data_IF_074483974865
#
_entry.id   IF_074483974865
#
_cell.length_a   1.000
_cell.length_b   1.000
_cell.length_c   1.000
_cell.angle_alpha   90.00
_cell.angle_beta   90.00
_cell.angle_gamma   90.00
#
_symmetry.space_group_name_H-M   'P 1'
#
loop_
_entity.id
_entity.type
_entity.pdbx_description
1 polymer ?
#
# COMPACT_ATOMS: atom_id res chain seq x y z
N UNK A 1 28.44 -30.16 9.78
CA UNK A 1 27.26 -29.46 10.54
C UNK A 1 26.60 -28.75 9.66
N UNK A 2 25.62 -28.86 8.79
CA UNK A 2 24.91 -27.61 7.83
C UNK A 2 23.96 -27.05 8.66
N UNK A 3 24.43 -25.74 9.43
CA UNK A 3 23.73 -24.43 9.43
C UNK A 3 22.86 -24.27 9.05
N UNK A 4 22.74 -24.40 7.73
CA UNK A 4 21.02 -24.45 6.22
C UNK A 4 20.22 -24.97 6.71
N UNK A 5 20.37 -26.29 7.57
CA UNK A 5 19.32 -26.92 7.96
C UNK A 5 18.33 -26.65 8.99
N UNK A 6 19.07 -26.03 10.10
CA UNK A 6 18.64 -25.30 10.95
C UNK A 6 16.82 -24.80 10.64
N UNK A 7 16.51 -24.79 11.72
CA UNK A 7 14.87 -24.26 11.76
C UNK A 7 15.16 -22.71 12.34
N UNK A 8 14.25 -21.39 11.81
CA UNK A 8 14.72 -20.28 12.40
C UNK A 8 14.95 -19.74 13.61
N UNK A 9 14.32 -20.29 14.51
CA UNK A 9 14.77 -20.09 16.19
C UNK A 9 15.99 -20.97 16.41
N UNK A 10 16.59 -21.93 15.85
CA UNK A 10 17.64 -22.62 15.74
C UNK A 10 18.76 -22.16 15.57
N UNK A 11 18.88 -20.90 14.32
CA UNK A 11 19.30 -20.26 13.53
C UNK A 11 19.71 -19.36 14.75
N UNK A 12 18.96 -18.34 15.15
CA UNK A 12 19.00 -17.69 16.37
C UNK A 12 19.38 -17.96 17.05
N UNK A 13 19.28 -19.13 17.87
CA UNK A 13 20.08 -19.44 18.85
C UNK A 13 21.39 -19.46 18.80
N UNK A 14 21.91 -20.17 17.54
CA UNK A 14 23.38 -20.64 17.12
C UNK A 14 24.17 -19.12 17.49
N UNK A 15 23.42 -18.22 16.39
CA UNK A 15 23.64 -17.00 16.68
C UNK A 15 24.35 -16.27 18.00
N UNK A 16 23.46 -16.24 18.80
CA UNK A 16 23.32 -16.20 20.28
C UNK A 16 24.44 -16.56 20.65
N UNK A 17 24.93 -18.12 20.97
CA UNK A 17 26.11 -18.78 21.36
C UNK A 17 27.58 -17.97 21.19
N UNK A 18 26.95 -17.94 19.69
CA UNK A 18 28.51 -17.40 19.16
C UNK A 18 28.99 -16.20 19.38
N UNK A 19 28.05 -15.75 19.48
CA UNK A 19 28.49 -14.16 20.05
C UNK A 19 28.62 -14.21 21.79
N UNK A 20 27.99 -14.65 22.41
CA UNK A 20 28.44 -14.67 23.77
C UNK A 20 29.78 -15.33 24.27
N UNK A 21 30.34 -16.27 23.25
CA UNK A 21 31.84 -16.90 23.04
C UNK A 21 32.62 -15.61 22.88
N UNK A 22 32.61 -15.23 22.31
CA UNK A 22 33.17 -13.70 21.59
C UNK A 22 33.29 -12.93 22.51
N UNK A 23 32.02 -12.52 23.14
CA UNK A 23 32.14 -11.62 24.29
C UNK A 23 32.87 -11.98 25.49
N UNK A 24 32.94 -12.82 25.83
CA UNK A 24 33.31 -14.16 27.07
C UNK A 24 34.78 -13.89 26.41
N UNK A 25 35.78 -13.33 25.38
CA UNK A 25 36.85 -13.67 25.39
C UNK A 25 37.33 -14.67 24.02
N UNK A 26 36.76 -15.22 23.53
CA UNK A 26 37.03 -16.46 22.66
C UNK A 26 37.49 -15.60 21.07
N UNK A 27 38.54 -15.53 20.11
CA UNK A 27 38.45 -14.82 19.44
C UNK A 27 37.51 -15.64 18.23
N UNK A 28 37.24 -14.61 17.30
CA UNK A 28 36.38 -14.98 16.01
C UNK A 28 36.96 -16.12 15.08
N UNK A 29 37.92 -16.46 14.87
CA UNK A 29 38.63 -17.21 14.32
C UNK A 29 38.34 -18.81 14.85
N UNK A 30 38.45 -18.78 15.98
CA UNK A 30 38.31 -19.80 17.01
C UNK A 30 36.98 -20.04 16.96
N UNK A 31 35.39 -19.37 17.38
CA UNK A 31 34.46 -19.01 17.38
C UNK A 31 33.68 -19.96 15.82
N UNK A 32 34.55 -19.62 14.88
CA UNK A 32 34.32 -20.52 13.52
C UNK A 32 34.79 -21.90 13.29
N UNK A 33 35.80 -21.81 14.02
CA UNK A 33 36.32 -23.67 14.07
C UNK A 33 35.37 -24.24 14.85
N UNK A 34 34.80 -23.89 16.51
CA UNK A 34 34.21 -24.47 17.53
C UNK A 34 32.88 -24.37 16.76
N UNK A 35 31.86 -23.70 16.50
CA UNK A 35 30.58 -23.76 16.14
C UNK A 35 30.41 -23.68 14.42
N UNK A 36 31.42 -24.83 13.57
CA UNK A 36 31.51 -24.95 12.22
C UNK A 36 30.85 -23.46 11.48
N UNK A 37 31.09 -22.11 11.75
CA UNK A 37 30.37 -21.19 10.90
C UNK A 37 31.85 -20.45 10.18
N UNK A 38 31.90 -20.01 9.27
CA UNK A 38 32.39 -19.04 8.45
C UNK A 38 33.29 -17.77 9.18
N UNK A 39 34.35 -17.44 9.85
CA UNK A 39 34.80 -16.22 10.79
C UNK A 39 34.64 -14.58 10.34
N UNK A 40 34.18 -15.23 8.95
CA UNK A 40 33.23 -13.85 8.49
C UNK A 40 31.60 -13.64 8.87
N UNK A 41 30.94 -14.89 8.97
CA UNK A 41 30.14 -15.28 9.65
C UNK A 41 29.87 -14.73 10.66
N UNK A 42 30.47 -15.11 11.60
CA UNK A 42 31.22 -14.90 13.46
C UNK A 42 31.48 -13.20 13.21
N UNK A 43 32.00 -12.65 12.50
CA UNK A 43 32.27 -10.76 12.34
C UNK A 43 31.33 -9.99 12.16
N UNK A 44 30.04 -10.89 11.14
CA UNK A 44 28.64 -10.20 10.79
C UNK A 44 27.88 -10.17 11.79
N UNK A 45 27.74 -11.42 12.99
CA UNK A 45 26.94 -11.39 14.08
C UNK A 45 27.65 -10.58 15.22
N UNK A 46 28.86 -10.60 15.14
CA UNK A 46 29.29 -9.98 16.85
C UNK A 46 29.03 -8.54 16.51
N UNK A 47 29.40 -7.56 15.23
CA UNK A 47 29.51 -6.36 14.86
C UNK A 47 27.57 -5.89 14.44
N UNK A 48 26.57 -6.85 14.33
CA UNK A 48 25.33 -6.94 14.45
C UNK A 48 24.91 -6.69 15.97
N UNK A 49 25.25 -7.32 17.02
CA UNK A 49 25.28 -7.41 17.92
C UNK A 49 25.35 -6.29 19.09
N UNK A 50 27.10 -6.00 18.63
CA UNK A 50 27.09 -4.66 19.08
C UNK A 50 26.76 -3.23 18.76
N UNK A 51 26.27 -3.14 17.79
CA UNK A 51 25.73 -2.11 17.06
C UNK A 51 24.26 -1.74 17.42
N UNK A 52 23.37 -3.14 17.47
CA UNK A 52 22.29 -2.99 17.34
C UNK A 52 21.43 -4.05 18.32
N UNK A 53 21.92 -4.15 19.79
CA UNK A 53 21.88 -5.18 20.67
C UNK A 53 21.31 -6.68 20.71
N UNK A 54 20.96 -7.40 21.18
CA UNK A 54 20.61 -8.70 21.14
C UNK A 54 19.80 -9.25 20.33
N UNK A 55 18.92 -8.09 20.22
CA UNK A 55 17.63 -8.60 18.63
C UNK A 55 18.31 -8.71 17.36
N UNK A 56 19.26 -8.18 16.91
CA UNK A 56 19.96 -8.19 16.36
C UNK A 56 20.07 -9.89 15.85
N UNK A 57 20.41 -10.61 16.39
CA UNK A 57 20.38 -11.79 16.04
C UNK A 57 19.16 -13.14 15.77
N UNK A 58 18.11 -12.06 16.23
CA UNK A 58 16.97 -12.98 15.79
C UNK A 58 16.84 -13.39 14.59
N UNK A 59 15.63 -14.08 14.25
CA UNK A 59 15.66 -14.90 12.96
C UNK A 59 14.58 -13.82 12.18
N UNK A 60 15.42 -12.82 11.06
CA UNK A 60 14.81 -12.25 10.01
C UNK A 60 13.77 -13.15 9.34
N UNK A 61 12.49 -12.64 9.26
CA UNK A 61 11.31 -12.99 8.31
C UNK A 61 11.94 -13.23 7.19
N UNK A 62 12.31 -15.33 6.90
CA UNK A 62 12.22 -15.30 5.36
C UNK A 62 11.51 -14.41 4.47
N UNK A 63 12.02 -13.76 3.78
CA UNK A 63 11.29 -12.81 2.57
C UNK A 63 12.11 -11.82 2.31
N UNK A 64 11.80 -11.05 1.53
CA UNK A 64 12.34 -9.60 1.18
C UNK A 64 11.89 -8.83 2.22
N UNK A 65 12.81 -7.65 2.72
CA UNK A 65 12.79 -6.83 3.69
C UNK A 65 11.33 -6.10 3.77
N UNK A 66 10.34 -5.84 4.13
CA UNK A 66 9.08 -4.49 3.88
C UNK A 66 10.51 -3.32 3.57
N UNK A 67 10.26 -2.96 1.98
CA UNK A 67 11.13 -1.55 1.78
C UNK A 67 12.59 -2.11 1.34
N UNK A 68 12.45 -3.25 0.45
CA UNK A 68 13.90 -3.09 -0.12
C UNK A 68 13.19 -3.07 -1.91
N UNK A 69 13.73 -2.35 -2.54
CA UNK A 69 13.66 -2.28 -3.92
C UNK A 69 12.31 -1.71 -4.22
N UNK A 70 11.83 -0.93 -3.40
CA UNK A 70 10.37 0.08 -4.45
C UNK A 70 10.98 0.78 -5.24
N UNK A 71 9.94 0.10 -6.60
CA UNK A 71 10.82 1.01 -7.76
C UNK A 71 10.59 2.59 -7.97
N UNK A 72 9.77 3.19 -6.94
CA UNK A 72 9.25 4.66 -6.59
C UNK A 72 10.46 4.27 -5.49
N UNK A 73 11.31 5.63 -5.72
CA UNK A 73 11.60 6.78 -4.49
C UNK A 73 10.56 7.15 -3.84
N UNK A 74 11.62 7.52 -2.33
CA UNK A 74 10.46 7.91 -1.02
C UNK A 74 10.02 9.65 -1.64
N UNK A 75 10.72 10.05 -2.17
CA UNK A 75 10.37 11.54 -2.95
C UNK A 75 8.95 11.37 -3.91
N UNK A 76 9.53 10.24 -4.98
CA UNK A 76 8.30 10.65 -6.26
C UNK A 76 7.05 9.49 -5.16
N UNK A 77 6.79 8.79 -4.32
CA UNK A 77 5.68 8.66 -3.61
C UNK A 77 4.90 9.91 -3.07
N UNK A 78 5.85 10.51 -2.35
CA UNK A 78 5.37 11.95 -2.17
C UNK A 78 4.27 13.12 -3.20
N UNK A 79 5.50 12.84 -4.29
CA UNK A 79 5.11 13.45 -5.25
C UNK A 79 3.79 13.07 -5.84
N UNK A 80 3.82 12.00 -5.72
CA UNK A 80 2.31 11.16 -6.64
C UNK A 80 1.05 11.30 -5.31
N UNK A 81 1.61 10.95 -4.17
CA UNK A 81 0.11 11.25 -3.31
C UNK A 81 -0.51 12.76 -3.43
N UNK A 82 0.17 13.74 -3.46
CA UNK A 82 0.08 14.61 -3.39
C UNK A 82 -0.41 15.34 -4.73
N UNK A 83 -0.02 14.93 -6.09
CA UNK A 83 -1.13 14.77 -6.81
C UNK A 83 -2.68 13.98 -7.19
N UNK A 84 -2.33 12.87 -6.38
CA UNK A 84 -3.47 12.03 -6.08
C UNK A 84 -4.75 12.59 -5.41
N UNK A 85 -4.18 13.51 -4.44
CA UNK A 85 -4.82 14.46 -3.39
C UNK A 85 -5.76 15.55 -4.11
N UNK A 86 -4.61 16.04 -5.14
CA UNK A 86 -5.07 17.50 -5.63
C UNK A 86 -5.86 17.47 -6.46
N UNK A 87 -5.61 16.60 -7.57
CA UNK A 87 -6.02 16.72 -9.16
C UNK A 87 -6.91 15.41 -9.47
N UNK A 88 -7.47 15.24 -10.14
CA UNK A 88 -8.17 14.22 -10.77
C UNK A 88 -7.49 13.93 -12.23
N UNK A 89 -7.54 12.57 -12.58
CA UNK A 89 -6.56 12.26 -13.82
C UNK A 89 -6.73 13.31 -14.85
N UNK A 90 -7.46 13.27 -15.31
CA UNK A 90 -7.98 14.56 -16.66
C UNK A 90 -7.13 15.87 -16.54
N UNK A 91 -7.36 16.38 -15.69
CA UNK A 91 -6.59 17.83 -14.60
C UNK A 91 -5.08 17.64 -15.08
N UNK A 92 -4.98 16.00 -15.00
CA UNK A 92 -3.07 16.10 -15.17
C UNK A 92 -3.05 15.82 -16.66
N UNK A 93 -4.05 15.86 -17.79
CA UNK A 93 -3.61 15.89 -18.80
C UNK A 93 -3.74 13.89 -19.24
N UNK A 94 -4.05 13.59 -18.46
CA UNK A 94 -4.01 11.79 -18.51
C UNK A 94 -5.76 11.36 -19.49
N UNK A 95 -5.84 10.41 -20.14
CA UNK A 95 -6.80 10.12 -20.43
C UNK A 95 -8.18 9.71 -20.14
N UNK A 96 -8.50 9.71 -18.91
CA UNK A 96 -9.50 9.14 -17.45
C UNK A 96 -9.85 9.95 -17.25
N UNK A 97 -11.27 10.82 -16.75
CA UNK A 97 -11.36 11.35 -15.72
C UNK A 97 -11.53 10.69 -14.44
N UNK A 98 -11.62 9.73 -14.33
CA UNK A 98 -11.23 9.11 -12.74
C UNK A 98 -9.87 7.71 -12.53
N UNK A 99 -9.39 7.90 -11.70
CA UNK A 99 -7.78 7.00 -11.07
C UNK A 99 -8.60 5.66 -10.92
N UNK A 100 -7.34 5.12 -11.87
CA UNK A 100 -7.29 3.70 -12.02
C UNK A 100 -6.12 3.13 -11.60
N UNK A 101 -5.77 1.98 -11.50
CA UNK A 101 -4.24 0.91 -11.36
C UNK A 101 -3.61 1.38 -12.61
N UNK A 102 -4.46 1.38 -13.57
CA UNK A 102 -3.82 1.93 -15.55
C UNK A 102 -3.43 3.44 -15.26
N UNK A 103 -4.56 4.15 -14.97
CA UNK A 103 -3.79 5.52 -15.36
C UNK A 103 -3.25 6.46 -14.31
N UNK A 104 -2.80 5.77 -12.93
CA UNK A 104 -1.58 5.94 -12.28
C UNK A 104 -0.50 4.71 -12.85
N UNK A 105 -0.35 3.93 -13.58
CA UNK A 105 0.61 3.36 -14.34
C UNK A 105 1.45 4.42 -15.48
N UNK A 106 0.51 5.00 -16.05
CA UNK A 106 0.24 5.96 -17.11
C UNK A 106 0.80 7.26 -16.52
N UNK A 107 0.68 7.67 -15.27
CA UNK A 107 1.27 9.07 -14.71
C UNK A 107 2.62 8.79 -14.31
N UNK A 108 2.67 7.38 -13.66
CA UNK A 108 4.00 7.43 -12.87
C UNK A 108 5.01 7.31 -14.57
N UNK A 109 4.79 6.58 -15.72
CA UNK A 109 5.67 6.42 -16.83
C UNK A 109 6.22 7.60 -17.31
N UNK A 110 5.07 8.88 -17.61
CA UNK A 110 4.86 10.22 -18.11
C UNK A 110 5.87 11.03 -17.03
N UNK A 111 5.75 11.12 -15.79
CA UNK A 111 6.51 11.58 -14.96
C UNK A 111 8.09 11.08 -14.37
N UNK A 112 8.12 10.11 -14.46
CA UNK A 112 9.45 9.25 -13.37
C UNK A 112 10.40 8.95 -14.95
N UNK A 113 9.28 8.19 -16.37
CA UNK A 113 10.43 7.27 -16.99
C UNK A 113 10.12 5.78 -16.74
N UNK A 114 8.97 4.95 -15.75
CA UNK A 114 8.98 4.13 -14.90
C UNK A 114 7.94 3.24 -14.93
N UNK A 115 8.16 2.36 -15.86
CA UNK A 115 6.90 1.30 -16.16
C UNK A 115 6.88 0.57 -15.61
N UNK A 116 5.51 0.42 -14.52
CA UNK A 116 4.95 -0.61 -13.22
C UNK A 116 3.82 -1.37 -14.07
N UNK A 117 4.12 -2.42 -13.43
CA UNK A 117 2.30 -2.95 -13.68
C UNK A 117 1.40 -2.36 -12.89
N UNK A 118 0.48 -3.28 -13.42
CA UNK A 118 -0.91 -2.88 -12.71
C UNK A 118 -1.22 -3.54 -11.29
N UNK A 119 -0.56 -4.38 -11.01
CA UNK A 119 -0.30 -5.45 -9.53
C UNK A 119 0.48 -4.52 -8.60
N UNK A 120 1.73 -4.12 -9.19
CA UNK A 120 2.75 -3.44 -8.40
C UNK A 120 2.42 -1.85 -7.90
N UNK A 121 1.08 -1.61 -9.08
CA UNK A 121 0.69 -0.18 -8.88
C UNK A 121 -0.69 -0.53 -7.61
N UNK A 122 -1.20 -1.53 -7.73
CA UNK A 122 -1.71 -2.02 -6.64
C UNK A 122 -1.69 -2.47 -5.57
N UNK A 123 0.08 -2.87 -5.19
CA UNK A 123 0.70 -2.80 -3.72
C UNK A 123 0.65 -1.55 -3.33
N UNK A 124 1.06 -0.23 -3.97
CA UNK A 124 1.21 1.01 -3.73
C UNK A 124 -0.14 1.27 -2.84
N UNK A 125 -0.81 1.32 -3.71
CA UNK A 125 -2.26 2.31 -3.19
C UNK A 125 -2.91 1.36 -2.44
N UNK A 126 -2.68 0.25 -2.16
CA UNK A 126 -2.86 -0.93 -0.82
C UNK A 126 -2.09 -0.54 0.25
N UNK A 127 -0.80 -0.13 -0.14
CA UNK A 127 0.09 0.38 1.11
C UNK A 127 -0.54 1.51 1.49
N UNK A 128 -0.66 2.72 0.73
CA UNK A 128 -1.10 3.82 0.82
C UNK A 128 -2.31 4.00 1.37
N UNK A 129 -3.05 2.79 1.77
CA UNK A 129 -4.40 3.13 2.14
C UNK A 129 -5.51 3.66 1.21
N UNK A 130 -5.36 3.77 -0.09
CA UNK A 130 -6.20 4.67 -0.98
C UNK A 130 -7.07 3.25 -1.35
N UNK A 131 -6.77 2.17 -1.61
CA UNK A 131 -7.26 0.83 -2.05
C UNK A 131 -7.28 -0.11 -0.61
N UNK A 132 -8.55 -0.71 -0.58
CA UNK A 132 -8.37 -1.83 0.27
C UNK A 132 -8.12 -3.20 -0.60
N UNK A 133 -7.92 -4.35 0.43
CA UNK A 133 -7.51 -5.33 -0.28
C UNK A 133 -8.61 -5.82 -0.94
N UNK A 134 -8.87 -6.21 -2.40
CA UNK A 134 -9.91 -6.53 -3.03
C UNK A 134 -10.52 -7.75 -2.46
N UNK A 135 -12.22 -7.66 -1.98
CA UNK A 135 -12.74 -8.43 -1.69
C UNK A 135 -13.59 -8.98 -3.23
N UNK A 136 -13.21 -9.78 -2.99
CA UNK A 136 -14.31 -10.78 -4.46
C UNK A 136 -15.48 -10.34 -3.81
N UNK A 137 -16.32 -9.71 -4.63
CA UNK A 137 -17.93 -9.35 -4.70
C UNK A 137 -18.35 -10.46 -5.33
N UNK A 138 -19.30 -11.33 -4.88
CA UNK A 138 -20.33 -12.35 -5.71
C UNK A 138 -21.35 -12.24 -6.61
N UNK A 139 -20.95 -10.79 -7.33
CA UNK A 139 -22.12 -10.22 -8.42
C UNK A 139 -21.46 -9.49 -9.64
N UNK A 140 -22.77 -9.34 -10.44
CA UNK A 140 -22.19 -8.02 -11.52
C UNK A 140 -21.94 -7.16 -11.02
N UNK A 141 -22.63 -6.21 -9.74
CA UNK A 141 -22.20 -4.70 -9.27
C UNK A 141 -20.99 -4.54 -8.95
N UNK A 142 -20.79 -3.14 -9.00
CA UNK A 142 -19.78 -1.87 -8.37
C UNK A 142 -20.26 -2.16 -7.36
N UNK A 143 -19.12 -2.47 -6.00
CA UNK A 143 -19.28 -2.11 -5.30
C UNK A 143 -18.46 -0.66 -4.39
N UNK A 144 -19.21 0.73 -4.37
CA UNK A 144 -18.75 1.57 -4.08
C UNK A 144 -18.51 2.00 -2.52
N UNK A 145 -17.47 2.37 -1.88
CA UNK A 145 -17.16 1.90 -0.58
C UNK A 145 -16.02 3.76 -0.28
N UNK A 146 -16.24 3.75 0.67
CA UNK A 146 -15.62 5.30 1.32
C UNK A 146 -14.58 4.85 2.43
N UNK A 147 -12.98 5.73 1.87
CA UNK A 147 -11.77 5.40 2.97
C UNK A 147 -11.25 6.01 3.19
N UNK A 148 -11.09 6.22 4.71
CA UNK A 148 -10.02 6.97 5.46
C UNK A 148 -8.52 6.74 4.82
N UNK A 149 -7.93 7.00 4.04
CA UNK A 149 -6.38 6.55 3.90
C UNK A 149 -5.84 6.54 5.07
N UNK A 150 -4.70 5.57 6.18
CA UNK A 150 -3.80 5.95 6.97
C UNK A 150 -3.10 7.00 6.73
N UNK A 151 -2.85 8.01 7.70
CA UNK A 151 -1.66 8.67 7.74
C UNK A 151 -0.38 8.22 7.03
N UNK A 152 0.06 8.66 6.26
CA UNK A 152 1.52 8.11 5.82
C UNK A 152 2.38 8.82 6.13
N UNK A 153 3.30 7.60 6.55
CA UNK A 153 4.62 8.74 6.88
C UNK A 153 6.02 7.95 6.34
N UNK A 154 6.66 9.02 5.69
CA UNK A 154 7.63 9.02 5.48
C UNK A 154 8.78 9.60 6.09
N UNK A 155 9.54 8.05 6.89
CA UNK A 155 10.19 8.15 8.26
C UNK A 155 8.93 8.56 9.31
N UNK A 156 9.57 9.34 9.94
CA UNK A 156 8.82 10.30 11.39
C UNK A 156 7.71 10.74 10.75
N UNK A 157 7.77 11.67 9.39
CA UNK A 157 6.97 12.71 9.21
C UNK A 157 5.76 12.11 7.94
N UNK A 158 4.71 13.10 8.56
CA UNK A 158 2.99 12.75 7.98
C UNK A 158 3.64 13.26 6.61
N UNK A 159 3.04 12.60 5.33
CA UNK A 159 2.87 13.09 3.84
C UNK A 159 1.48 13.86 4.10
N UNK A 160 1.72 15.71 3.77
CA UNK A 160 0.66 16.36 3.59
C UNK A 160 -0.14 16.06 2.12
N UNK A 161 -1.20 16.31 1.82
CA UNK A 161 -2.13 16.44 2.60
C UNK A 161 -3.36 15.34 2.78
N UNK A 162 -2.19 13.94 2.92
CA UNK A 162 -3.22 12.69 3.91
C UNK A 162 -4.36 13.53 4.95
N UNK A 163 -3.77 14.13 5.39
CA UNK A 163 -4.64 15.13 6.86
C UNK A 163 -5.94 15.50 5.88
N UNK A 164 -6.98 15.02 6.37
CA UNK A 164 -8.72 15.12 5.71
C UNK A 164 -9.02 14.70 4.43
N UNK A 165 -7.95 13.72 3.56
CA UNK A 165 -8.23 13.33 2.69
C UNK A 165 -8.95 11.82 2.75
N UNK A 166 -9.99 12.22 2.05
CA UNK A 166 -11.40 10.56 1.94
C UNK A 166 -10.99 10.05 0.31
N UNK A 167 -11.35 9.21 0.32
CA UNK A 167 -11.65 8.00 -0.58
C UNK A 167 -12.61 7.84 -1.00
N UNK A 168 -13.15 8.22 -2.13
CA UNK A 168 -14.13 6.98 -2.59
C UNK A 168 -13.63 6.06 -3.89
N UNK A 169 -14.26 4.79 -3.90
CA UNK A 169 -13.86 3.94 -4.72
C UNK A 169 -14.89 3.03 -5.11
N UNK A 170 -15.13 2.78 -6.33
CA UNK A 170 -15.51 1.81 -6.37
C UNK A 170 -14.59 0.54 -7.55
N UNK A 171 -15.49 -0.94 -7.09
CA UNK A 171 -14.77 -1.73 -7.14
C UNK A 171 -15.98 -2.79 -7.96
N UNK A 172 -15.58 -3.45 -8.95
CA UNK A 172 -15.93 -4.40 -10.06
C UNK A 172 -15.77 -5.97 -9.56
N UNK A 173 -16.28 -6.79 -9.19
CA UNK A 173 -15.30 -8.22 -9.45
C UNK A 173 -14.72 -8.78 -10.51
N UNK A 174 -14.61 -7.95 -11.07
CA UNK A 174 -13.54 -8.54 -12.39
C UNK A 174 -12.44 -7.61 -12.20
N UNK A 175 -11.89 -6.85 -11.04
CA UNK A 175 -10.74 -6.77 -10.27
C UNK A 175 -10.96 -4.81 -11.04
N UNK A 176 -11.39 -4.61 -11.85
CA UNK A 176 -11.75 -3.01 -12.25
C UNK A 176 -11.53 -2.29 -10.84
N UNK A 177 -10.91 -1.44 -10.82
CA UNK A 177 -11.00 -0.32 -9.46
C UNK A 177 -10.59 1.07 -9.78
N UNK A 178 -11.92 1.92 -9.09
CA UNK A 178 -11.77 3.43 -9.39
C UNK A 178 -12.01 4.28 -8.47
N UNK A 179 -11.33 5.35 -8.29
CA UNK A 179 -11.32 6.09 -7.00
C UNK A 179 -10.91 7.58 -7.36
N UNK A 180 -11.38 8.23 -6.37
CA UNK A 180 -11.32 9.55 -6.21
C UNK A 180 -11.15 9.86 -4.77
N UNK A 181 -10.03 11.07 -4.84
CA UNK A 181 -10.01 11.48 -3.40
C UNK A 181 -10.81 13.09 -3.16
N UNK A 182 -11.54 12.47 -2.09
CA UNK A 182 -12.62 13.75 -1.78
C UNK A 182 -12.11 14.67 -0.78
N UNK A 183 -12.15 15.77 -0.65
CA UNK A 183 -12.02 16.49 0.77
C UNK A 183 -13.34 16.95 1.46
N UNK A 184 -13.21 18.03 2.65
CA UNK A 184 -14.27 18.13 2.82
C UNK A 184 -14.78 19.87 2.09
N UNK A 185 -15.80 20.34 2.29
CA UNK A 185 -16.79 19.80 2.66
C UNK A 185 -17.32 18.47 1.47
N UNK A 186 -18.16 17.74 2.43
CA UNK A 186 -18.30 16.52 1.33
C UNK A 186 -20.23 16.55 1.04
N UNK A 187 -20.25 16.72 -0.56
CA UNK A 187 -21.64 17.14 -0.93
C UNK A 187 -21.90 16.07 -1.94
N UNK A 188 -23.09 15.73 -1.83
CA UNK A 188 -24.20 14.61 -2.78
C UNK A 188 -23.63 14.74 -4.28
N UNK A 189 -23.33 16.18 -5.07
CA UNK A 189 -22.58 16.67 -6.79
C UNK A 189 -21.41 15.90 -6.15
N UNK A 190 -20.34 16.36 -5.30
CA UNK A 190 -19.11 15.91 -5.32
C UNK A 190 -19.33 13.78 -5.47
N UNK A 191 -20.00 13.41 -5.01
CA UNK A 191 -20.22 11.43 -4.93
C UNK A 191 -21.04 11.46 -6.37
N UNK A 192 -22.17 12.13 -7.15
CA UNK A 192 -22.53 12.13 -8.50
C UNK A 192 -21.65 12.11 -9.30
N UNK A 193 -20.77 13.35 -9.26
CA UNK A 193 -19.21 13.36 -10.00
C UNK A 193 -18.76 12.22 -10.57
N UNK A 194 -18.63 11.68 -9.30
CA UNK A 194 -17.50 10.30 -9.04
C UNK A 194 -18.20 9.64 -10.05
N UNK A 195 -19.41 9.12 -10.06
CA UNK A 195 -20.07 8.21 -10.46
C UNK A 195 -20.19 8.30 -11.82
N UNK A 196 -20.37 9.77 -12.26
CA UNK A 196 -20.37 9.82 -13.94
C UNK A 196 -19.24 9.88 -14.27
N UNK A 197 -18.53 9.97 -14.17
CA UNK A 197 -16.78 9.44 -14.32
C UNK A 197 -16.22 8.20 -15.05
N UNK A 198 -17.00 7.54 -13.61
CA UNK A 198 -16.78 5.62 -14.34
C UNK A 198 -18.02 6.08 -15.25
N UNK A 199 -19.26 6.22 -15.27
CA UNK A 199 -20.36 5.82 -16.23
C UNK A 199 -19.72 6.40 -17.68
N UNK A 200 -18.89 7.44 -18.00
CA UNK A 200 -18.40 7.65 -19.06
C UNK A 200 -17.01 6.92 -19.53
N UNK A 201 -16.66 6.11 -18.82
CA UNK A 201 -15.11 5.30 -19.13
C UNK A 201 -16.12 4.09 -19.42
N UNK A 202 -16.59 3.09 -18.47
CA UNK A 202 -17.26 1.97 -18.78
C UNK A 202 -18.52 2.07 -19.85
N UNK A 203 -18.84 3.07 -20.28
CA UNK A 203 -19.57 3.05 -21.50
C UNK A 203 -21.27 2.98 -21.28
N UNK A 204 -21.43 2.18 -20.09
CA UNK A 204 -23.06 2.32 -19.25
C UNK A 204 -22.69 2.67 -18.02
N UNK A 205 -24.54 2.66 -17.25
CA UNK A 205 -24.25 2.65 -15.55
C UNK A 205 -24.10 1.77 -15.24
N UNK A 206 -23.27 1.64 -14.37
CA UNK A 206 -23.17 0.48 -13.16
C UNK A 206 -24.06 -0.03 -12.59
N UNK A 207 -24.80 -1.06 -12.13
CA UNK A 207 -24.69 -1.17 -10.86
C UNK A 207 -24.36 -1.04 -9.60
N UNK A 208 -24.29 -0.09 -8.65
CA UNK A 208 -23.71 0.81 -7.56
C UNK A 208 -24.25 -0.48 -6.47
N UNK A 209 -23.69 -1.09 -5.62
CA UNK A 209 -24.31 -1.22 -4.29
C UNK A 209 -22.87 -0.57 -2.92
N UNK A 210 -23.69 0.08 -2.49
CA UNK A 210 -23.10 0.33 -0.96
C UNK A 210 -22.08 -0.64 -0.01
N UNK A 211 -20.67 -0.18 -0.17
CA UNK A 211 -19.84 -0.85 0.95
C UNK A 211 -19.70 -0.48 2.30
N UNK A 212 -18.49 -0.20 2.71
CA UNK A 212 -18.05 0.47 3.78
C UNK A 212 -18.02 2.27 3.88
N UNK A 213 -18.92 2.31 4.79
CA UNK A 213 -19.30 3.81 4.48
C UNK A 213 -19.16 4.43 6.09
N UNK A 214 -18.76 5.66 6.25
CA UNK A 214 -18.13 6.24 7.69
C UNK A 214 -19.24 6.78 8.36
N UNK A 215 -19.20 6.38 9.61
CA UNK A 215 -21.13 6.36 10.21
C UNK A 215 -20.98 8.30 10.70
N UNK A 216 -20.16 8.84 10.35
CA UNK A 216 -20.55 10.00 10.78
C UNK A 216 -21.08 10.68 9.32
N UNK A 217 -21.13 9.97 8.01
CA UNK A 217 -21.26 10.60 6.92
C UNK A 217 -22.83 10.23 6.58
N UNK A 218 -23.16 9.10 7.94
CA UNK A 218 -24.89 8.81 7.35
C UNK A 218 -25.91 9.29 7.00
N UNK A 219 -26.17 10.83 7.11
CA UNK A 219 -27.22 12.18 6.35
C UNK A 219 -26.64 11.77 4.76
N UNK A 220 -25.76 12.34 4.98
CA UNK A 220 -24.93 12.13 3.59
C UNK A 220 -24.83 11.01 2.43
N UNK A 221 -24.62 9.70 3.10
CA UNK A 221 -25.32 8.34 2.59
C UNK A 221 -26.55 8.19 1.61
N UNK A 222 -27.44 8.95 2.97
CA UNK A 222 -29.00 8.86 2.54
C UNK A 222 -29.32 9.63 1.51
N UNK A 223 -29.55 10.86 1.14
CA UNK A 223 -29.37 11.57 0.35
C UNK A 223 -28.83 11.78 -0.88
N UNK A 224 -27.72 11.04 -0.73
CA UNK A 224 -27.29 10.10 -2.52
C UNK A 224 -27.82 9.00 -2.73
N UNK A 225 -27.82 8.22 -1.92
CA UNK A 225 -29.18 6.85 -2.55
C UNK A 225 -30.04 7.94 -2.90
N UNK A 226 -31.17 8.57 -2.19
CA UNK A 226 -32.05 8.89 -2.72
C UNK A 226 -31.97 9.89 -4.16
N UNK A 227 -30.82 10.59 -4.25
CA UNK A 227 -30.63 11.10 -5.66
C UNK A 227 -30.17 10.35 -6.67
N UNK A 228 -29.34 9.08 -6.19
CA UNK A 228 -28.98 8.01 -7.21
C UNK A 228 -30.61 6.84 -7.83
N UNK A 229 -31.44 6.64 -7.13
CA UNK A 229 -32.66 6.07 -7.16
C UNK A 229 -33.35 7.06 -8.42
N UNK A 230 -33.86 8.14 -8.00
CA UNK A 230 -34.12 8.99 -9.15
C UNK A 230 -33.53 8.94 -10.54
N UNK A 231 -32.07 9.03 -10.33
CA UNK A 231 -31.77 8.59 -12.05
C UNK A 231 -31.84 7.48 -12.62
N UNK A 232 -31.76 6.10 -11.80
CA UNK A 232 -32.11 4.98 -12.67
C UNK A 232 -33.70 4.86 -12.70
N UNK A 233 -34.56 5.66 -12.72
CA UNK A 233 -36.19 5.36 -13.08
C UNK A 233 -36.13 6.78 -14.74
N UNK A 234 -35.03 7.56 -14.88
CA UNK A 234 -35.11 8.27 -16.21
C UNK A 234 -34.29 7.83 -17.50
N UNK A 235 -33.85 6.24 -16.71
CA UNK A 235 -32.88 5.76 -18.48
C UNK A 235 -33.63 5.00 -19.04
#
# INVERSE_FOLDING_TARGET
MDARKLSPEGQADLRRRVVAAVEAGMSQQEAGRVFGISRRAVGVWVRAHRLNGPEALNPNRRGRNPGEQFALSRRQQVELLQELSQHAPDELGLSSPVWSRRVLADLIAARFGLHLSTTTVGHYLTRWGLLGSVRRAHSESMVVSWHRPVPLFVGSALVPPTENLDVMVAQATRGAAYFLCLRPPYTVEALQDFVMRIEGVEGSSPSLTVGRWPADQGKLLRAWRSAQAGRSVRG
#
